data_IF_698716252058
#
_entry.id   IF_698716252058
#
_cell.length_a   1.000
_cell.length_b   1.000
_cell.length_c   1.000
_cell.angle_alpha   90.00
_cell.angle_beta   90.00
_cell.angle_gamma   90.00
#
_symmetry.space_group_name_H-M   'P 1'
#
loop_
_entity.id
_entity.type
_entity.pdbx_description
1 polymer ?
#
# COMPACT_ATOMS: atom_id res chain seq x y z
N UNK A 1 26.96 46.08 -44.47
CA UNK A 1 27.50 45.08 -44.17
C UNK A 1 27.62 44.18 -43.13
N UNK A 2 27.52 42.74 -43.14
CA UNK A 2 27.23 41.85 -42.25
C UNK A 2 27.96 40.89 -41.48
N UNK A 3 26.83 40.53 -40.26
CA UNK A 3 27.72 39.43 -39.40
C UNK A 3 27.70 39.99 -37.93
N UNK A 4 26.72 38.88 -37.03
CA UNK A 4 26.66 36.89 -37.44
C UNK A 4 25.71 36.71 -36.61
N UNK A 5 25.07 35.65 -37.15
CA UNK A 5 24.19 34.96 -36.82
C UNK A 5 24.37 33.90 -35.24
N UNK A 6 23.27 33.89 -34.46
CA UNK A 6 23.27 33.06 -33.43
C UNK A 6 21.98 32.50 -33.06
N UNK A 7 21.73 31.95 -34.27
CA UNK A 7 20.47 31.12 -34.17
C UNK A 7 20.53 29.92 -33.59
N UNK A 8 19.99 29.63 -32.17
CA UNK A 8 19.96 28.18 -31.57
C UNK A 8 18.34 27.79 -31.85
N UNK A 9 18.20 27.27 -32.91
CA UNK A 9 16.92 26.07 -33.26
C UNK A 9 15.90 25.43 -32.03
N UNK A 10 16.56 25.09 -30.69
CA UNK A 10 16.01 24.65 -30.04
C UNK A 10 15.59 25.15 -28.76
N UNK A 11 14.39 25.57 -29.09
CA UNK A 11 13.47 26.22 -27.71
C UNK A 11 12.52 24.90 -27.40
N UNK A 12 13.40 24.00 -26.71
CA UNK A 12 12.64 22.98 -25.53
C UNK A 12 13.08 23.63 -24.42
N UNK A 13 11.49 23.75 -24.06
CA UNK A 13 11.31 24.49 -22.56
C UNK A 13 10.94 22.61 -22.41
N UNK A 14 12.11 21.71 -21.69
CA UNK A 14 11.73 20.43 -20.93
C UNK A 14 11.12 20.85 -19.70
N UNK A 15 10.14 20.80 -19.94
CA UNK A 15 8.92 20.45 -19.06
C UNK A 15 9.24 19.23 -18.86
N UNK A 16 9.92 18.26 -17.53
CA UNK A 16 9.99 17.63 -16.63
C UNK A 16 8.87 17.43 -16.89
N UNK A 17 7.84 16.15 -17.26
CA UNK A 17 6.74 15.81 -16.98
C UNK A 17 7.19 15.35 -15.78
N UNK A 18 6.35 16.23 -14.27
CA UNK A 18 6.33 15.53 -13.09
C UNK A 18 5.53 14.19 -13.57
N UNK A 19 5.63 13.07 -13.44
CA UNK A 19 4.95 11.82 -13.75
C UNK A 19 4.48 12.06 -12.14
N UNK A 20 3.20 11.85 -12.45
CA UNK A 20 2.13 12.10 -11.19
C UNK A 20 2.29 10.14 -10.38
N UNK A 21 3.43 9.77 -9.88
CA UNK A 21 4.02 8.66 -8.94
C UNK A 21 2.62 8.53 -8.36
N UNK A 22 2.11 7.07 -7.99
CA UNK A 22 1.21 7.00 -6.96
C UNK A 22 2.13 7.08 -5.67
N UNK A 23 1.68 7.21 -4.41
CA UNK A 23 2.02 7.02 -3.08
C UNK A 23 2.20 5.31 -2.84
N UNK A 24 3.54 5.20 -2.64
CA UNK A 24 3.81 4.00 -1.94
C UNK A 24 2.56 3.73 -1.38
N UNK A 25 2.23 3.86 -0.32
CA UNK A 25 0.81 3.61 0.80
C UNK A 25 0.01 3.34 -0.13
N UNK A 26 -0.73 3.92 -0.32
CA UNK A 26 -1.64 3.63 -2.09
C UNK A 26 -1.63 2.32 -2.77
N UNK A 27 -0.46 2.31 -3.17
CA UNK A 27 -0.05 0.79 -3.62
C UNK A 27 -0.18 -0.58 -2.60
N UNK A 28 0.54 -0.14 -1.38
CA UNK A 28 0.25 -0.84 -0.34
C UNK A 28 -0.77 -1.41 0.03
N UNK A 29 -1.77 -0.21 0.11
CA UNK A 29 -3.12 -0.39 0.32
C UNK A 29 -3.82 -1.37 -0.59
N UNK A 30 -3.47 -1.01 -1.74
CA UNK A 30 -4.19 -1.71 -2.89
C UNK A 30 -3.66 -3.02 -3.44
N UNK A 31 -2.66 -3.52 -2.67
CA UNK A 31 -1.63 -4.59 -2.73
C UNK A 31 -2.34 -5.43 -1.90
N UNK A 32 -2.66 -4.94 -0.81
CA UNK A 32 -3.23 -5.61 0.23
C UNK A 32 -4.52 -5.81 0.10
N UNK A 33 -5.33 -5.21 -0.48
CA UNK A 33 -6.57 -5.94 -0.75
C UNK A 33 -6.55 -6.53 -1.74
N UNK A 34 -6.27 -6.28 -3.04
CA UNK A 34 -6.22 -7.33 -4.05
C UNK A 34 -5.75 -8.53 -3.36
N UNK A 35 -4.82 -9.15 -2.86
CA UNK A 35 -4.35 -10.38 -2.02
C UNK A 35 -5.20 -10.87 -1.15
N UNK A 36 -6.05 -9.73 -0.33
CA UNK A 36 -7.01 -10.62 0.19
C UNK A 36 -8.27 -11.08 -0.37
N UNK A 37 -8.82 -10.29 -1.10
CA UNK A 37 -9.92 -10.64 -1.66
C UNK A 37 -9.90 -11.89 -2.86
N UNK A 38 -8.58 -11.86 -3.09
CA UNK A 38 -7.76 -13.27 -4.26
C UNK A 38 -7.66 -14.47 -3.08
N UNK A 39 -7.44 -14.29 -1.93
CA UNK A 39 -7.51 -14.96 -0.90
C UNK A 39 -8.68 -15.50 -0.23
N UNK A 40 -9.78 -14.59 -0.28
CA UNK A 40 -10.94 -14.91 0.69
C UNK A 40 -11.68 -15.98 -0.98
N UNK A 41 -11.81 -15.41 -2.18
CA UNK A 41 -12.28 -16.34 -3.30
C UNK A 41 -11.29 -17.92 -3.45
N UNK A 42 -10.32 -17.74 -3.09
CA UNK A 42 -9.52 -19.36 -3.22
C UNK A 42 -9.88 -20.15 -1.77
N UNK A 43 -9.75 -19.54 -0.55
CA UNK A 43 -10.39 -19.82 0.77
C UNK A 43 -11.42 -19.23 1.31
N UNK A 44 -12.62 -19.67 0.89
CA UNK A 44 -14.08 -19.15 1.66
C UNK A 44 -14.25 -19.28 3.20
N UNK A 45 -13.46 -19.64 3.95
CA UNK A 45 -13.33 -19.36 4.95
C UNK A 45 -12.66 -18.65 5.76
N UNK A 46 -11.63 -17.91 5.31
CA UNK A 46 -11.30 -16.61 5.45
C UNK A 46 -12.19 -15.87 5.61
N UNK A 47 -13.37 -15.29 4.16
CA UNK A 47 -14.03 -14.70 4.15
C UNK A 47 -14.97 -14.77 5.41
N UNK A 48 -15.58 -16.02 6.05
CA UNK A 48 -16.27 -16.40 7.17
C UNK A 48 -15.54 -16.05 8.26
N UNK A 49 -14.06 -15.56 8.45
CA UNK A 49 -13.10 -15.32 9.69
C UNK A 49 -13.35 -13.89 9.68
N UNK A 50 -13.25 -12.83 8.24
CA UNK A 50 -13.17 -11.98 8.74
C UNK A 50 -14.78 -11.03 9.03
N UNK A 51 -15.84 -11.44 8.53
CA UNK A 51 -17.24 -11.22 9.51
C UNK A 51 -16.94 -11.02 10.56
N UNK A 52 -16.16 -12.42 11.40
CA UNK A 52 -16.57 -12.65 12.55
C UNK A 52 -15.69 -11.36 13.52
N UNK A 53 -14.17 -11.16 12.73
CA UNK A 53 -13.89 -10.39 13.50
C UNK A 53 -14.16 -8.82 13.64
N UNK A 54 -14.87 -8.74 12.01
CA UNK A 54 -15.50 -7.11 12.43
C UNK A 54 -16.68 -7.08 12.98
N UNK A 55 -17.41 -8.60 13.28
CA UNK A 55 -18.59 -8.71 14.76
C UNK A 55 -18.03 -8.34 15.89
N UNK A 56 -16.71 -9.03 16.16
CA UNK A 56 -16.50 -8.67 17.72
C UNK A 56 -15.60 -7.46 17.90
N UNK A 57 -15.27 -7.01 16.49
CA UNK A 57 -15.02 -5.31 16.65
C UNK A 57 -15.70 -4.66 17.39
N UNK A 58 -16.57 -4.60 16.43
CA UNK A 58 -18.17 -3.77 16.89
C UNK A 58 -18.75 -3.70 17.96
N UNK A 59 -18.81 -5.04 18.77
CA UNK A 59 -19.00 -5.51 20.36
C UNK A 59 -18.20 -4.74 21.11
N UNK A 60 -16.90 -5.20 21.03
CA UNK A 60 -16.02 -4.32 22.28
C UNK A 60 -16.40 -3.24 21.76
N UNK A 61 -16.10 -2.18 20.51
CA UNK A 61 -16.22 -0.98 20.50
C UNK A 61 -17.48 -0.10 21.02
N UNK A 62 -18.43 -1.09 21.05
CA UNK A 62 -20.09 -0.83 21.72
C UNK A 62 -19.82 -1.08 22.80
N UNK A 63 -19.44 -1.43 23.65
CA UNK A 63 -19.03 -1.91 24.94
C UNK A 63 -18.43 -0.87 26.28
N UNK A 64 -17.03 -0.69 25.50
CA UNK A 64 -16.35 -0.23 26.11
C UNK A 64 -15.92 1.05 25.43
N UNK A 65 -16.01 2.16 25.86
CA UNK A 65 -15.86 3.77 25.37
C UNK A 65 -14.75 4.50 25.62
N UNK A 66 -13.62 3.39 26.12
CA UNK A 66 -12.27 3.75 26.40
C UNK A 66 -11.31 2.91 24.98
N UNK A 67 -12.01 2.14 25.23
CA UNK A 67 -11.13 1.45 23.86
C UNK A 67 -11.25 2.13 22.52
N UNK A 68 -12.38 2.88 22.47
CA UNK A 68 -12.88 3.45 21.36
C UNK A 68 -12.50 4.76 21.13
N UNK A 69 -11.87 5.47 22.50
CA UNK A 69 -11.46 6.34 22.35
C UNK A 69 -10.68 6.52 22.08
N UNK A 70 -9.49 5.76 22.32
CA UNK A 70 -8.01 5.35 22.46
C UNK A 70 -7.37 4.71 20.94
N UNK A 71 -8.59 3.86 20.12
CA UNK A 71 -8.27 3.37 18.64
C UNK A 71 -8.40 5.00 17.92
N UNK A 72 -9.30 6.12 18.24
CA UNK A 72 -9.63 7.54 17.89
C UNK A 72 -8.51 8.25 17.91
N UNK A 73 -7.80 8.28 19.26
CA UNK A 73 -6.58 9.26 19.58
C UNK A 73 -4.93 8.79 18.70
N UNK A 74 -5.38 7.11 18.34
CA UNK A 74 -4.30 6.71 17.92
C UNK A 74 -4.01 6.54 16.37
N UNK A 75 -5.46 6.87 15.77
CA UNK A 75 -5.90 6.65 14.19
C UNK A 75 -6.17 5.10 13.86
N UNK A 76 -5.61 4.17 14.64
CA UNK A 76 -6.15 2.73 14.29
C UNK A 76 -7.14 2.73 13.71
N UNK A 77 -7.92 3.30 14.63
CA UNK A 77 -9.95 2.95 14.46
C UNK A 77 -9.82 2.85 12.60
N UNK A 78 -9.31 3.15 12.01
CA UNK A 78 -9.34 3.37 10.43
C UNK A 78 -8.20 2.20 10.01
N UNK A 79 -7.49 1.75 10.32
CA UNK A 79 -6.16 1.10 10.14
C UNK A 79 -6.34 -0.31 10.97
N UNK A 80 -6.99 -0.37 11.72
CA UNK A 80 -7.79 -2.25 11.86
C UNK A 80 -9.06 -3.06 12.03
N UNK A 81 -9.53 -2.65 10.47
CA UNK A 81 -10.35 -2.88 9.28
C UNK A 81 -9.30 -3.77 8.27
N UNK A 82 -8.13 -2.80 8.29
CA UNK A 82 -7.44 -3.09 6.87
C UNK A 82 -6.28 -3.93 7.16
N UNK A 83 -6.04 -4.13 8.67
CA UNK A 83 -4.67 -4.57 9.00
C UNK A 83 -4.53 -6.02 8.67
N UNK A 84 -3.95 -6.08 7.71
CA UNK A 84 -3.47 -7.98 6.95
C UNK A 84 -1.78 -8.46 7.62
N UNK A 85 -1.25 -9.20 7.49
CA UNK A 85 -0.19 -9.51 7.27
C UNK A 85 -0.25 -10.89 6.51
N UNK A 86 0.39 -10.94 5.56
CA UNK A 86 0.59 -11.98 4.48
C UNK A 86 1.78 -12.79 4.95
N UNK A 87 1.64 -13.95 4.64
CA UNK A 87 3.08 -15.01 4.65
C UNK A 87 3.32 -15.55 3.50
N UNK A 88 4.81 -15.58 2.83
CA UNK A 88 4.86 -16.63 1.97
C UNK A 88 6.58 -17.22 2.03
N UNK A 89 6.67 -17.75 1.14
CA UNK A 89 7.86 -18.54 1.49
C UNK A 89 8.67 -18.89 -0.17
N UNK A 90 9.97 -18.38 0.14
CA UNK A 90 10.93 -18.45 -1.04
C UNK A 90 11.96 -19.79 -0.74
N UNK A 91 12.43 -19.93 -1.81
CA UNK A 91 13.49 -21.08 -1.76
C UNK A 91 14.83 -20.79 -2.64
N UNK A 92 15.20 -19.50 -3.20
CA UNK A 92 16.69 -18.91 -3.07
C UNK A 92 16.47 -17.58 -3.34
N UNK A 93 18.37 -16.91 -2.94
CA UNK A 93 18.48 -15.85 -2.35
C UNK A 93 17.97 -15.12 -3.58
N UNK A 94 18.24 -15.29 -4.62
CA UNK A 94 17.26 -14.44 -5.55
C UNK A 94 15.89 -14.20 -5.60
N UNK A 95 15.06 -15.04 -5.81
CA UNK A 95 13.65 -14.71 -5.64
C UNK A 95 13.12 -13.84 -3.95
N UNK A 96 14.49 -13.86 -3.08
CA UNK A 96 14.34 -12.75 -1.90
C UNK A 96 14.43 -11.55 -2.25
N UNK A 97 16.01 -11.61 -2.96
CA UNK A 97 16.29 -10.25 -3.08
C UNK A 97 15.04 -9.22 -4.44
N UNK A 98 14.73 -10.27 -5.21
CA UNK A 98 13.56 -9.84 -6.18
C UNK A 98 12.35 -9.14 -5.26
N UNK A 99 11.60 -10.02 -5.01
CA UNK A 99 10.94 -9.68 -3.78
C UNK A 99 11.13 -8.49 -2.69
N UNK A 100 12.25 -8.36 -2.02
CA UNK A 100 12.47 -7.21 -1.45
C UNK A 100 12.47 -5.95 -2.25
N UNK A 101 13.10 -5.84 -3.52
CA UNK A 101 12.56 -4.76 -4.61
C UNK A 101 11.09 -4.92 -4.91
N UNK A 102 10.58 -5.58 -5.22
CA UNK A 102 9.04 -6.00 -5.38
C UNK A 102 8.45 -4.86 -4.13
N UNK A 103 8.75 -5.32 -2.49
CA UNK A 103 7.99 -4.84 -1.50
C UNK A 103 8.45 -3.61 -1.51
N UNK A 104 9.87 -2.86 -1.65
CA UNK A 104 10.21 -1.81 -2.03
C UNK A 104 9.50 -0.90 -2.97
N UNK A 105 8.57 -0.97 -3.78
CA UNK A 105 7.62 -0.27 -4.58
C UNK A 105 6.96 -0.28 -3.89
N UNK A 106 6.09 -0.51 -2.99
CA UNK A 106 5.10 -0.63 -2.07
C UNK A 106 5.25 0.17 -0.10
N UNK A 107 6.75 1.01 -0.55
CA UNK A 107 7.20 1.32 0.91
C UNK A 107 7.65 0.24 1.62
N UNK A 108 7.34 -0.97 1.60
CA UNK A 108 7.59 -1.98 2.87
C UNK A 108 9.16 -2.29 2.70
N UNK A 109 9.46 -2.31 3.99
CA UNK A 109 11.32 -2.68 4.22
C UNK A 109 11.19 -4.08 5.02
N UNK A 110 12.65 -4.71 4.61
CA UNK A 110 13.04 -5.48 5.79
C UNK A 110 13.35 -5.21 7.43
N UNK A 111 12.29 -5.79 8.08
CA UNK A 111 12.50 -4.52 9.06
C UNK A 111 12.93 -6.34 10.15
#
# INVERSE_FOLDING_TARGET
MPGGAGLTPYGENTLMSTARFADPDQIRAGFSRAMSQMYQHEVPLYGTLMELVSEVNAQVMSRDSQVLNSLRQTGEIQRLDMERHGAIRVGTAQELATLARLFAVMGMQPV
#
